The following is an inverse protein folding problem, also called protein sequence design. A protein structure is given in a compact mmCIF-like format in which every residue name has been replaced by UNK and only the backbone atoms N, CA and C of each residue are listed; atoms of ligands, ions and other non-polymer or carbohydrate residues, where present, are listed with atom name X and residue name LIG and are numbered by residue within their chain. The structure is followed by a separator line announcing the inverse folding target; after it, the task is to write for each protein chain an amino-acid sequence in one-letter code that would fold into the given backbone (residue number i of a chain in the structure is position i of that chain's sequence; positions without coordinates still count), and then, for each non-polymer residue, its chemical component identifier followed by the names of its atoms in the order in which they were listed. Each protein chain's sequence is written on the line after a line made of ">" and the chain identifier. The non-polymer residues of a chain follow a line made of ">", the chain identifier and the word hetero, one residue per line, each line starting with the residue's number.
data_IF_846342079590
#
_entry.id   IF_846342079590
#
_cell.length_a   1.000
_cell.length_b   1.000
_cell.length_c   1.000
_cell.angle_alpha   90.00
_cell.angle_beta   90.00
_cell.angle_gamma   90.00
#
_symmetry.space_group_name_H-M   'P 1'
#
loop_
_entity.id
_entity.type
_entity.pdbx_description
1 polymer ?
#
# COMPACT_ATOMS: atom_id res chain seq x y z
N UNK A 1 4.20 -16.20 5.62
CA UNK A 1 3.45 -16.19 7.26
C UNK A 1 3.55 -14.63 7.32
N UNK A 2 2.59 -13.55 7.61
CA UNK A 2 2.54 -12.55 7.83
C UNK A 2 2.83 -12.64 9.65
N UNK A 3 4.31 -12.01 9.64
CA UNK A 3 4.66 -12.32 11.45
C UNK A 3 4.53 -10.49 12.25
N UNK A 4 4.27 -10.73 13.39
CA UNK A 4 4.35 -10.22 14.61
C UNK A 4 5.47 -8.80 14.05
N UNK A 5 6.60 -9.01 13.56
CA UNK A 5 6.98 -7.76 13.25
C UNK A 5 7.05 -7.05 11.99
N UNK A 6 6.07 -7.56 10.66
CA UNK A 6 5.15 -6.85 10.09
C UNK A 6 4.32 -5.51 10.06
N UNK A 7 3.64 -5.77 11.58
CA UNK A 7 2.55 -5.02 12.53
C UNK A 7 3.58 -4.56 13.41
N UNK A 8 4.86 -4.34 13.64
CA UNK A 8 5.68 -3.37 14.95
C UNK A 8 4.88 -4.10 16.51
N UNK A 9 4.09 -5.14 16.14
CA UNK A 9 3.37 -5.47 17.65
C UNK A 9 4.51 -5.80 18.87
N UNK A 10 4.27 -4.90 19.43
CA UNK A 10 5.45 -4.95 20.77
C UNK A 10 4.57 -4.89 21.77
N UNK A 11 4.84 -5.83 22.59
CA UNK A 11 4.34 -6.21 24.10
C UNK A 11 3.90 -4.94 24.44
N UNK A 12 2.77 -4.57 24.49
CA UNK A 12 2.02 -3.11 24.94
C UNK A 12 1.50 -4.12 26.30
N UNK A 13 2.13 -3.28 27.47
CA UNK A 13 1.43 -3.26 28.89
C UNK A 13 0.37 -2.52 28.91
N UNK A 14 -1.39 -2.80 28.18
CA UNK A 14 -2.46 -2.00 27.91
C UNK A 14 -2.91 -3.05 29.46
N UNK A 15 -3.82 -2.33 30.36
CA UNK A 15 -4.14 -2.67 31.78
C UNK A 15 -5.89 -2.75 31.37
N UNK A 16 -6.11 -1.78 30.26
CA UNK A 16 -7.54 -1.47 29.87
C UNK A 16 -8.38 -2.13 28.53
N UNK A 17 -9.37 -3.15 28.90
CA UNK A 17 -9.66 -3.81 28.10
C UNK A 17 -10.16 -3.16 26.78
N UNK A 18 -10.87 -1.58 26.75
CA UNK A 18 -10.89 -1.26 25.84
C UNK A 18 -9.65 -1.11 24.50
N UNK A 19 -9.03 -0.72 25.07
CA UNK A 19 -7.64 0.07 24.43
C UNK A 19 -7.62 -1.49 23.65
N UNK A 20 -7.01 -2.82 24.39
CA UNK A 20 -6.85 -4.19 24.12
C UNK A 20 -7.18 -4.43 22.99
N UNK A 21 -8.76 -4.46 22.96
CA UNK A 21 -9.67 -4.65 22.36
C UNK A 21 -9.74 -3.71 20.67
N UNK A 22 -9.54 -2.18 21.23
CA UNK A 22 -9.13 -1.03 19.92
C UNK A 22 -7.95 -1.71 19.59
N UNK A 23 -6.99 -2.18 20.23
CA UNK A 23 -5.85 -2.73 18.83
C UNK A 23 -5.76 -3.85 18.30
N UNK A 24 -6.57 -4.47 18.87
CA UNK A 24 -6.83 -6.20 18.40
C UNK A 24 -7.26 -6.07 17.09
N UNK A 25 -8.33 -5.52 17.23
CA UNK A 25 -9.79 -5.55 16.37
C UNK A 25 -8.67 -4.21 14.87
N UNK A 26 -7.87 -3.31 15.01
CA UNK A 26 -6.96 -2.64 14.44
C UNK A 26 -6.11 -3.36 13.47
N UNK A 27 -5.41 -4.49 14.49
CA UNK A 27 -4.33 -4.99 13.87
C UNK A 27 -5.00 -6.35 13.03
N UNK A 28 -6.26 -6.99 13.25
CA UNK A 28 -7.02 -7.66 12.86
C UNK A 28 -6.97 -7.33 11.47
N UNK A 29 -8.21 -6.02 11.32
CA UNK A 29 -8.64 -5.66 10.27
C UNK A 29 -7.32 -5.16 9.40
N UNK A 30 -6.16 -4.72 9.54
CA UNK A 30 -5.06 -4.49 8.97
C UNK A 30 -4.51 -5.87 8.07
N UNK A 31 -4.37 -7.05 9.12
CA UNK A 31 -4.00 -7.94 8.61
C UNK A 31 -4.99 -8.53 7.28
N UNK A 32 -6.29 -8.74 7.56
CA UNK A 32 -7.45 -8.64 7.05
C UNK A 32 -7.12 -8.88 5.49
N UNK A 33 -6.85 -6.89 5.78
CA UNK A 33 -7.01 -6.39 4.48
C UNK A 33 -5.43 -6.95 3.34
N UNK A 34 -4.06 -6.94 4.04
CA UNK A 34 -3.18 -7.82 3.62
C UNK A 34 -3.31 -9.12 2.58
N UNK A 35 -4.30 -9.68 3.27
CA UNK A 35 -3.98 -10.66 2.92
C UNK A 35 -5.50 -11.28 2.00
N UNK A 36 -6.34 -10.24 1.66
CA UNK A 36 -7.19 -9.95 0.48
C UNK A 36 -6.24 -9.57 -0.70
N UNK A 37 -6.01 -8.75 -0.47
CA UNK A 37 -4.29 -8.27 -1.44
C UNK A 37 -3.62 -9.30 -2.27
N UNK A 38 -2.71 -10.14 -0.66
CA UNK A 38 -2.29 -11.46 -1.40
C UNK A 38 -2.92 -12.52 -2.02
N UNK A 39 -4.27 -12.59 -1.78
CA UNK A 39 -5.10 -13.36 -2.81
C UNK A 39 -4.92 -12.70 -4.02
N UNK A 40 -5.78 -11.67 -4.06
CA UNK A 40 -5.66 -11.04 -5.37
C UNK A 40 -4.72 -10.60 -6.12
N UNK A 41 -3.64 -11.16 -5.82
CA UNK A 41 -1.99 -11.10 -6.28
C UNK A 41 -1.41 -12.49 -6.80
N UNK A 42 -2.94 -13.31 -6.77
CA UNK A 42 -2.68 -15.50 -6.89
C UNK A 42 -1.37 -15.68 -6.16
N UNK A 43 -1.24 -15.19 -4.68
CA UNK A 43 0.05 -15.65 -3.46
C UNK A 43 1.40 -15.86 -4.71
N UNK A 44 1.71 -14.85 -5.36
CA UNK A 44 3.10 -14.71 -6.11
C UNK A 44 3.83 -14.09 -5.32
N UNK A 45 3.38 -13.09 -4.86
CA UNK A 45 4.34 -12.26 -3.78
C UNK A 45 4.16 -12.65 -2.07
N UNK A 46 5.43 -12.36 -1.45
CA UNK A 46 4.76 -12.51 0.09
C UNK A 46 4.49 -10.78 0.56
N UNK A 47 3.53 -11.08 1.57
CA UNK A 47 3.06 -9.79 2.61
C UNK A 47 4.22 -8.71 2.78
N UNK A 48 5.50 -9.25 2.96
CA UNK A 48 6.70 -8.34 3.41
C UNK A 48 6.96 -7.61 2.10
N UNK A 49 7.12 -7.67 0.85
CA UNK A 49 7.26 -7.54 -0.42
C UNK A 49 6.16 -6.54 -1.00
N UNK A 50 4.90 -6.81 -0.80
CA UNK A 50 4.13 -6.24 -1.00
C UNK A 50 3.92 -5.04 -0.45
N UNK A 51 4.30 -4.93 0.82
CA UNK A 51 4.05 -3.60 2.29
C UNK A 51 5.14 -2.76 2.06
N UNK A 52 6.39 -3.45 1.21
CA UNK A 52 7.56 -2.83 1.03
C UNK A 52 7.17 -1.94 0.15
N UNK A 53 7.12 -2.82 -0.98
CA UNK A 53 6.34 -1.73 -2.47
C UNK A 53 5.92 -0.76 -2.34
N UNK A 54 4.36 -0.78 -1.73
CA UNK A 54 3.51 -0.02 -1.62
C UNK A 54 4.40 1.17 -0.96
N UNK A 55 5.29 0.89 -0.11
CA UNK A 55 5.36 1.89 0.81
C UNK A 55 6.61 2.60 0.34
N UNK A 56 7.11 1.66 -1.00
CA UNK A 56 8.21 3.04 -1.73
C UNK A 56 7.82 3.17 -2.49
N UNK A 57 6.37 3.28 -3.30
CA UNK A 57 5.88 3.94 -4.50
C UNK A 57 5.58 5.25 -4.14
N UNK A 58 6.78 6.12 -4.36
CA UNK A 58 6.55 7.37 -3.70
C UNK A 58 6.53 8.57 -5.19
N UNK A 59 6.55 9.76 -5.03
CA UNK A 59 6.61 10.49 -6.11
C UNK A 59 6.96 12.07 -5.70
N UNK A 60 8.18 12.21 -6.40
CA UNK A 60 8.56 13.58 -5.83
C UNK A 60 7.72 14.59 -7.23
N UNK A 61 6.79 15.41 -6.06
CA UNK A 61 6.44 16.83 -6.75
C UNK A 61 7.21 18.00 -7.30
N UNK A 62 7.03 18.08 -8.92
CA UNK A 62 7.76 19.15 -9.36
C UNK A 62 6.72 20.09 -9.51
N UNK A 63 6.88 21.27 -8.99
CA UNK A 63 5.86 22.39 -9.05
C UNK A 63 5.40 23.16 -10.28
N UNK A 64 4.10 22.91 -10.70
CA UNK A 64 3.70 23.18 -11.54
C UNK A 64 3.70 22.17 -13.04
N UNK A 65 4.41 21.24 -13.23
CA UNK A 65 4.72 20.27 -13.92
C UNK A 65 3.65 19.11 -13.52
N UNK A 66 4.00 18.82 -12.43
CA UNK A 66 3.34 17.34 -11.94
C UNK A 66 3.83 16.40 -11.32
N UNK A 67 4.37 15.26 -11.63
CA UNK A 67 4.81 14.35 -10.21
C UNK A 67 5.39 13.41 -10.67
N UNK A 68 7.07 13.11 -10.51
CA UNK A 68 7.76 11.85 -11.07
C UNK A 68 7.82 10.70 -9.62
N UNK A 69 7.59 9.67 -10.73
CA UNK A 69 8.10 8.51 -10.07
C UNK A 69 9.58 8.31 -9.26
N UNK A 70 9.49 7.97 -8.21
CA UNK A 70 10.75 7.62 -7.61
C UNK A 70 11.09 6.67 -7.20
N UNK A 71 9.95 5.39 -8.20
CA UNK A 71 10.40 4.12 -7.88
C UNK A 71 10.50 3.64 -8.90
N UNK A 72 10.89 2.20 -8.92
CA UNK A 72 11.40 1.26 -10.18
C UNK A 72 10.07 0.25 -10.56
N UNK A 73 9.92 0.17 -11.97
CA UNK A 73 9.01 -0.71 -12.54
C UNK A 73 9.51 -2.34 -11.99
N UNK A 74 8.50 -2.97 -11.30
CA UNK A 74 8.96 -4.55 -11.26
C UNK A 74 7.57 -5.13 -11.57
N UNK A 75 7.95 -6.53 -11.65
CA UNK A 75 6.77 -7.86 -11.90
C UNK A 75 5.33 -7.28 -10.77
N UNK A 76 5.71 -7.17 -9.60
CA UNK A 76 4.95 -6.92 -8.71
C UNK A 76 4.11 -5.11 -8.87
N UNK A 77 4.98 -4.33 -9.60
CA UNK A 77 4.32 -3.12 -9.80
C UNK A 77 3.50 -3.07 -10.41
N UNK A 78 3.72 -3.79 -11.95
CA UNK A 78 2.84 -4.46 -12.93
C UNK A 78 1.66 -5.04 -12.06
N UNK A 79 1.66 -5.87 -11.20
CA UNK A 79 0.28 -6.80 -11.01
C UNK A 79 -0.52 -5.70 -10.44
N UNK A 80 0.01 -4.80 -9.40
CA UNK A 80 -0.57 -3.76 -8.58
C UNK A 80 -0.91 -2.64 -9.69
N UNK A 81 -1.05 -2.23 -10.65
CA UNK A 81 -1.12 -1.56 -12.15
C UNK A 81 -1.86 -2.06 -12.74
N UNK A 82 -2.24 -3.27 -13.00
CA UNK A 82 -3.20 -4.37 -13.31
C UNK A 82 -4.57 -4.26 -12.42
N UNK A 83 -4.15 -4.83 -11.36
CA UNK A 83 -5.80 -4.78 -10.08
C UNK A 83 -6.20 -3.48 -10.34
N UNK A 84 -5.26 -2.43 -10.25
CA UNK A 84 -5.95 -0.92 -9.51
C UNK A 84 -6.42 -0.35 -11.18
N UNK A 85 -6.11 -0.62 -12.13
CA UNK A 85 -6.75 -0.64 -13.22
C UNK A 85 -6.19 1.02 -13.66
N UNK A 86 -5.24 1.80 -13.07
CA UNK A 86 -4.25 2.69 -13.18
C UNK A 86 -2.58 2.69 -13.34
N UNK A 87 -2.13 3.08 -14.18
CA UNK A 87 -0.45 3.50 -14.24
C UNK A 87 0.04 4.40 -13.79
N UNK A 88 1.12 4.42 -12.59
CA UNK A 88 1.76 6.01 -12.26
C UNK A 88 3.13 5.86 -12.67
N UNK A 89 3.39 4.84 -13.73
CA UNK A 89 4.91 4.34 -13.58
C UNK A 89 5.75 5.32 -14.57
N UNK A 90 5.06 6.65 -15.03
CA UNK A 90 5.27 7.08 -16.55
C UNK A 90 6.42 8.27 -15.66
N UNK A 91 7.12 8.67 -17.03
CA UNK A 91 8.10 9.51 -16.34
C UNK A 91 7.64 11.31 -16.02
N UNK A 92 6.99 11.39 -16.36
CA UNK A 92 5.79 12.07 -15.46
C UNK A 92 4.31 12.27 -15.88
N UNK A 93 3.81 12.62 -14.52
CA UNK A 93 2.38 12.27 -14.69
C UNK A 93 1.81 13.94 -14.14
N UNK A 94 1.74 14.40 -15.34
CA UNK A 94 0.54 15.93 -14.75
C UNK A 94 -0.10 16.18 -14.04
N UNK A 95 -0.14 17.00 -13.39
CA UNK A 95 -1.70 17.20 -12.14
C UNK A 95 -2.82 16.96 -12.52
N UNK A 96 -3.10 17.23 -14.29
CA UNK A 96 -4.56 17.03 -14.35
C UNK A 96 -4.72 15.19 -14.76
N UNK A 97 -4.04 14.14 -14.87
CA UNK A 97 -3.78 12.85 -15.07
C UNK A 97 -4.04 12.60 -13.69
N UNK A 98 -3.39 13.37 -12.52
CA UNK A 98 -3.56 12.64 -11.26
C UNK A 98 -5.05 13.32 -10.79
N UNK A 99 -5.14 14.49 -10.81
CA UNK A 99 -6.76 14.64 -10.51
C UNK A 99 -7.91 13.73 -11.24
N UNK A 100 -7.72 13.41 -12.71
CA UNK A 100 -8.71 12.26 -12.99
C UNK A 100 -8.61 11.15 -12.59
N UNK A 101 -7.45 10.72 -12.20
CA UNK A 101 -7.43 9.29 -11.55
C UNK A 101 -7.99 8.95 -10.02
N UNK A 102 -7.86 10.42 -9.28
CA UNK A 102 -8.55 10.74 -7.99
C UNK A 102 -10.08 10.53 -7.81
N UNK A 103 -10.32 10.92 -9.14
CA UNK A 103 -12.07 11.44 -10.19
C UNK A 103 -12.56 10.01 -9.60
N UNK A 104 -11.64 9.11 -10.44
CA UNK A 104 -12.30 7.71 -10.79
C UNK A 104 -12.41 6.86 -9.67
N UNK A 105 -11.69 7.20 -8.49
CA UNK A 105 -11.26 6.44 -7.12
C UNK A 105 -12.56 7.07 -6.32
N UNK A 106 -13.58 8.11 -6.45
CA UNK A 106 -14.90 8.43 -6.42
C UNK A 106 -16.06 7.64 -6.37
#
# INVERSE_FOLDING_TARGET
>A
RIMKSEFKARPVHLSRDDRIQAHFITCFISITIFRILEKLLHEQFSSHDIITTLKEMNFLNVHGEGYIPTYTRTELTDRLHDLAGFNTDYQLLSQKKIKNILKSLK
#
